data_IF_180741328918
#
_entry.id   IF_180741328918
#
_cell.length_a   1.000
_cell.length_b   1.000
_cell.length_c   1.000
_cell.angle_alpha   90.00
_cell.angle_beta   90.00
_cell.angle_gamma   90.00
#
_symmetry.space_group_name_H-M   'P 1'
#
loop_
_entity.id
_entity.type
_entity.pdbx_description
1 polymer ?
#
# COMPACT_ATOMS: atom_id res chain seq x y z
N UNK A 1 -7.48 27.29 -29.14
CA UNK A 1 -7.41 26.97 -27.40
C UNK A 1 -6.43 27.61 -27.67
N UNK A 2 -6.34 28.82 -25.90
CA UNK A 2 -4.93 28.95 -25.60
C UNK A 2 -3.88 28.46 -25.49
N UNK A 3 -2.89 29.22 -25.38
CA UNK A 3 -2.00 28.28 -25.29
C UNK A 3 -1.55 27.99 -23.83
N UNK A 4 -1.79 28.75 -22.97
CA UNK A 4 -1.90 29.21 -21.27
C UNK A 4 -2.96 27.75 -21.28
N UNK A 5 -3.90 28.06 -21.56
CA UNK A 5 -4.97 26.75 -21.67
C UNK A 5 -4.72 25.41 -21.68
N UNK A 6 -3.47 25.51 -22.48
CA UNK A 6 -3.54 24.26 -23.13
C UNK A 6 -1.97 23.46 -21.72
N UNK A 7 -0.99 24.61 -22.10
CA UNK A 7 -0.23 23.77 -20.43
C UNK A 7 -1.34 23.53 -18.98
N UNK A 8 -1.95 24.49 -19.01
CA UNK A 8 -2.82 24.17 -17.42
C UNK A 8 -3.66 22.81 -17.91
N UNK A 9 -4.18 22.42 -18.76
CA UNK A 9 -5.33 21.42 -19.15
C UNK A 9 -4.07 19.66 -18.91
N UNK A 10 -2.53 20.33 -19.40
CA UNK A 10 -1.70 19.05 -19.34
C UNK A 10 -1.04 18.47 -17.81
N UNK A 11 -0.92 20.13 -17.29
CA UNK A 11 -0.60 19.96 -15.86
C UNK A 11 -1.78 19.35 -14.97
N UNK A 12 -2.82 18.92 -15.51
CA UNK A 12 -4.27 18.82 -14.56
C UNK A 12 -4.07 17.53 -14.81
N UNK A 13 -4.03 17.52 -16.54
CA UNK A 13 -3.83 15.56 -16.55
C UNK A 13 -2.59 14.83 -15.73
N UNK A 14 -1.42 15.29 -15.32
CA UNK A 14 -0.30 14.92 -15.26
C UNK A 14 -0.58 15.36 -13.47
N UNK A 15 -1.15 15.89 -12.57
CA UNK A 15 -1.74 15.62 -11.36
C UNK A 15 -2.85 14.50 -10.98
N UNK A 16 -4.10 14.10 -11.79
CA UNK A 16 -4.71 13.67 -12.11
C UNK A 16 -4.07 11.88 -12.02
N UNK A 17 -3.05 11.82 -13.38
CA UNK A 17 -2.60 10.50 -13.32
C UNK A 17 -1.58 10.21 -11.73
N UNK A 18 -1.12 11.34 -11.43
CA UNK A 18 -0.42 11.34 -10.09
C UNK A 18 -1.17 10.49 -8.66
N UNK A 19 -2.17 11.44 -8.60
CA UNK A 19 -2.97 10.93 -8.00
C UNK A 19 -3.96 9.58 -8.01
N UNK A 20 -4.03 9.12 -9.04
CA UNK A 20 -4.80 7.69 -9.66
C UNK A 20 -3.40 6.83 -8.28
N UNK A 21 -2.29 6.62 -9.15
CA UNK A 21 -1.43 6.00 -9.50
C UNK A 21 -1.04 5.73 -7.73
N UNK A 22 -0.79 7.07 -6.96
CA UNK A 22 -0.76 6.58 -5.65
C UNK A 22 -2.33 6.45 -4.93
N UNK A 23 -3.84 6.11 -5.37
CA UNK A 23 -4.81 6.27 -4.60
C UNK A 23 -4.78 4.16 -4.95
N UNK A 24 -4.19 3.85 -5.63
CA UNK A 24 -3.82 2.25 -6.64
C UNK A 24 -3.09 2.15 -4.89
N UNK A 25 -1.72 2.70 -4.89
CA UNK A 25 -0.53 1.98 -3.81
C UNK A 25 -0.98 1.80 -2.49
N UNK A 26 -2.18 3.22 -2.06
CA UNK A 26 -3.14 2.76 -0.79
C UNK A 26 -3.84 1.65 -1.17
N UNK A 27 -4.91 1.17 -2.08
CA UNK A 27 -5.46 0.23 -2.36
C UNK A 27 -4.23 -0.82 -1.96
N UNK A 28 -3.32 -0.79 -2.56
CA UNK A 28 -2.67 -2.67 -2.27
C UNK A 28 -1.71 -2.65 -1.05
N UNK A 29 -1.78 -1.47 -0.39
CA UNK A 29 -1.61 -0.96 1.40
C UNK A 29 -2.63 -1.80 1.85
N UNK A 30 -3.91 -1.44 1.84
CA UNK A 30 -4.82 -1.98 2.84
C UNK A 30 -5.16 -3.17 2.40
N UNK A 31 -4.99 -3.70 1.36
CA UNK A 31 -5.37 -5.60 1.28
C UNK A 31 -4.36 -5.99 2.34
N UNK A 32 -2.96 -5.47 2.16
CA UNK A 32 -1.93 -6.26 2.97
C UNK A 32 -2.34 -6.09 4.58
N UNK A 33 -2.86 -4.84 4.93
CA UNK A 33 -3.31 -4.44 6.27
C UNK A 33 -4.75 -5.79 6.75
N UNK A 34 -5.67 -5.82 5.65
CA UNK A 34 -6.39 -6.73 5.60
C UNK A 34 -5.95 -8.15 5.87
N UNK A 35 -5.10 -8.76 5.20
CA UNK A 35 -4.32 -9.90 5.27
C UNK A 35 -3.78 -10.35 6.70
N UNK A 36 -2.82 -9.17 7.50
CA UNK A 36 -2.09 -9.28 8.22
C UNK A 36 -3.28 -9.12 9.49
N UNK A 37 -4.54 -8.65 9.66
CA UNK A 37 -5.80 -8.34 10.86
C UNK A 37 -6.41 -10.05 10.45
N UNK A 38 -6.63 -10.85 9.45
CA UNK A 38 -6.53 -11.89 9.63
C UNK A 38 -6.25 -12.95 10.22
N UNK A 39 -4.74 -12.94 9.72
CA UNK A 39 -3.95 -13.87 10.48
C UNK A 39 -3.83 -13.60 12.48
N UNK A 40 -4.01 -11.59 12.63
CA UNK A 40 -3.92 -11.47 14.27
C UNK A 40 -5.48 -12.46 14.55
N UNK A 41 -6.01 -12.48 13.49
CA UNK A 41 -7.85 -12.34 14.40
C UNK A 41 -7.47 -14.15 14.33
N UNK A 42 -6.74 -15.43 13.13
CA UNK A 42 -6.72 -16.27 13.30
C UNK A 42 -6.05 -16.65 14.82
N UNK A 43 -4.75 -16.43 15.27
CA UNK A 43 -3.44 -16.36 16.14
C UNK A 43 -4.69 -16.54 17.66
N UNK A 44 -5.46 -15.43 18.13
CA UNK A 44 -6.60 -15.08 18.82
C UNK A 44 -7.61 -16.08 19.15
N UNK A 45 -8.06 -16.88 18.05
CA UNK A 45 -8.99 -17.45 17.92
C UNK A 45 -8.70 -18.96 17.88
N UNK A 46 -7.42 -19.85 17.98
CA UNK A 46 -6.93 -20.86 18.15
C UNK A 46 -5.75 -21.01 18.83
N UNK A 47 -5.84 -22.24 19.44
CA UNK A 47 -4.47 -22.95 20.11
C UNK A 47 -3.38 -22.83 19.40
N UNK A 48 -2.53 -22.30 19.00
CA UNK A 48 -1.42 -22.25 17.76
C UNK A 48 0.01 -23.00 18.54
N UNK A 49 0.38 -23.99 17.95
CA UNK A 49 1.60 -24.48 18.09
C UNK A 49 2.84 -23.76 18.16
N UNK A 50 3.77 -23.57 18.86
CA UNK A 50 5.06 -23.09 18.36
C UNK A 50 5.51 -22.77 16.99
N UNK A 51 5.56 -23.77 16.21
CA UNK A 51 5.84 -23.95 14.88
C UNK A 51 4.64 -22.96 13.87
N UNK A 52 3.40 -23.20 14.43
CA UNK A 52 2.68 -21.79 13.58
C UNK A 52 2.67 -20.64 14.13
N UNK A 53 2.76 -20.24 15.56
CA UNK A 53 3.26 -19.14 15.67
C UNK A 53 4.76 -18.39 15.09
N UNK A 54 5.73 -19.44 15.07
CA UNK A 54 7.12 -18.93 13.92
C UNK A 54 6.46 -18.88 12.29
N UNK A 55 5.45 -19.72 11.76
CA UNK A 55 4.96 -19.12 10.58
C UNK A 55 4.38 -18.16 10.46
N UNK A 56 2.96 -17.66 11.19
CA UNK A 56 2.15 -16.78 11.13
C UNK A 56 3.26 -15.66 11.43
N UNK A 57 4.10 -15.17 12.30
CA UNK A 57 5.30 -14.47 12.42
C UNK A 57 6.18 -14.19 11.07
N UNK A 58 6.17 -15.14 10.24
CA UNK A 58 6.95 -15.02 9.00
C UNK A 58 5.95 -14.42 8.24
N UNK A 59 5.08 -14.57 7.97
CA UNK A 59 4.04 -14.06 6.95
C UNK A 59 3.50 -12.79 7.46
N UNK A 60 3.20 -12.08 8.81
CA UNK A 60 3.37 -10.84 9.12
C UNK A 60 4.25 -10.27 8.73
N UNK A 61 5.90 -10.83 9.05
CA UNK A 61 7.30 -9.53 8.60
C UNK A 61 7.38 -9.59 7.01
N UNK A 62 7.02 -10.63 6.48
CA UNK A 62 7.15 -10.55 4.68
C UNK A 62 5.91 -9.57 4.49
N UNK A 63 4.53 -9.27 5.12
CA UNK A 63 3.42 -8.35 4.89
C UNK A 63 3.95 -6.98 4.88
N UNK A 64 4.66 -6.75 6.57
CA UNK A 64 5.32 -5.56 6.91
C UNK A 64 6.29 -5.52 5.67
N UNK A 65 7.04 -5.85 5.46
CA UNK A 65 8.21 -5.66 4.04
C UNK A 65 7.88 -5.19 3.17
N UNK A 66 6.52 -5.80 2.67
CA UNK A 66 5.67 -5.35 1.48
C UNK A 66 5.23 -4.11 1.55
N UNK A 67 4.16 -3.77 2.76
CA UNK A 67 3.74 -2.64 2.99
C UNK A 67 5.05 -1.71 3.32
N UNK A 68 5.92 -1.54 3.81
CA UNK A 68 6.95 -0.69 4.00
C UNK A 68 7.38 -0.29 2.56
N UNK A 69 7.61 -0.79 1.35
CA UNK A 69 8.22 -0.92 -0.03
C UNK A 69 6.94 0.09 -0.69
N UNK A 70 5.52 -0.32 -0.55
CA UNK A 70 4.41 0.60 -1.09
C UNK A 70 4.89 1.94 -0.23
N UNK A 71 4.87 2.39 0.91
CA UNK A 71 4.81 3.29 1.14
C UNK A 71 6.11 3.93 1.09
N UNK A 72 7.64 3.18 0.74
CA UNK A 72 8.15 4.43 -0.16
C UNK A 72 7.90 4.84 -1.33
N UNK A 73 6.83 4.05 -2.01
CA UNK A 73 6.89 4.49 -3.60
C UNK A 73 5.90 5.44 -3.00
N UNK A 74 5.27 5.80 -2.21
CA UNK A 74 3.87 7.40 -1.65
C UNK A 74 4.68 8.20 -1.18
N UNK A 75 5.85 8.67 -1.56
CA UNK A 75 6.77 9.37 -0.67
C UNK A 75 6.79 10.64 -2.09
N UNK A 76 6.15 11.79 -1.77
CA UNK A 76 6.12 13.07 -3.05
C UNK A 76 7.97 12.43 -3.75
N UNK A 77 8.08 12.86 -4.52
CA UNK A 77 9.05 13.27 -5.71
C UNK A 77 9.10 14.84 -5.26
N UNK A 78 9.30 15.17 -4.12
CA UNK A 78 9.32 16.40 -4.25
C UNK A 78 10.07 17.56 -5.76
N UNK A 79 9.78 17.62 -6.28
CA UNK A 79 10.25 18.57 -7.14
C UNK A 79 9.60 20.06 -7.93
#
# INVERSE_FOLDING_TARGET
MDKDQQEHKKFLERQLQWSREQARILEEIDMHLHEMKEIAEYAVNHELTLGEVETLNGQLNELKDVIHSLEQQLQPVIH
#
